data_IF_391061146205
#
_entry.id   IF_391061146205
#
_cell.length_a   1.000
_cell.length_b   1.000
_cell.length_c   1.000
_cell.angle_alpha   90.00
_cell.angle_beta   90.00
_cell.angle_gamma   90.00
#
_symmetry.space_group_name_H-M   'P 1'
#
loop_
_entity.id
_entity.type
_entity.pdbx_description
1 polymer ?
#
# COMPACT_ATOMS: atom_id res chain seq x y z
N UNK A 1 -11.82 1.58 -16.04
CA UNK A 1 -10.18 1.25 -15.75
C UNK A 1 -9.94 -0.05 -15.48
N UNK A 2 -9.00 -0.80 -16.42
CA UNK A 2 -8.17 -2.00 -15.93
C UNK A 2 -7.11 -1.71 -14.91
N UNK A 3 -7.27 -2.13 -13.67
CA UNK A 3 -6.68 -1.72 -12.56
C UNK A 3 -5.35 -3.02 -12.94
N UNK A 4 -4.17 -2.73 -12.38
CA UNK A 4 -2.68 -3.05 -13.04
C UNK A 4 -2.98 -4.77 -12.68
N UNK A 5 -2.62 -5.61 -13.81
CA UNK A 5 -3.31 -6.83 -13.18
C UNK A 5 -2.64 -7.56 -12.96
N UNK A 6 -2.48 -8.53 -11.73
CA UNK A 6 -1.68 -9.60 -11.26
C UNK A 6 -0.88 -10.49 -12.36
N UNK A 7 0.27 -10.61 -11.92
CA UNK A 7 0.84 -11.90 -13.28
C UNK A 7 0.56 -13.50 -12.85
N UNK A 8 -0.07 -13.69 -11.82
CA UNK A 8 -0.70 -14.73 -11.79
C UNK A 8 -1.42 -14.53 -10.45
N UNK A 9 -2.52 -15.56 -10.25
CA UNK A 9 -3.60 -15.62 -8.80
C UNK A 9 -3.29 -16.74 -8.31
N UNK A 10 -4.47 -17.10 -7.40
CA UNK A 10 -5.06 -17.77 -6.75
C UNK A 10 -6.41 -17.85 -6.49
N UNK A 11 -6.91 -19.13 -6.56
CA UNK A 11 -8.88 -19.24 -5.84
C UNK A 11 -8.48 -18.72 -4.28
N UNK A 12 -9.48 -18.10 -4.32
CA UNK A 12 -10.10 -17.90 -2.63
C UNK A 12 -10.93 -19.36 -2.12
N UNK A 13 -11.01 -19.14 -0.74
CA UNK A 13 -11.82 -20.41 -0.47
C UNK A 13 -12.94 -20.69 -1.22
N UNK A 14 -14.36 -19.63 -0.39
CA UNK A 14 -15.38 -19.77 -1.42
C UNK A 14 -15.32 -20.05 -2.99
N UNK A 15 -14.24 -19.64 -3.81
CA UNK A 15 -13.75 -19.88 -5.09
C UNK A 15 -13.42 -21.25 -5.43
N UNK A 16 -12.73 -21.86 -4.61
CA UNK A 16 -12.34 -23.30 -4.76
C UNK A 16 -13.65 -23.70 -4.54
N UNK A 17 -14.78 -23.48 -3.60
CA UNK A 17 -16.08 -24.04 -3.66
C UNK A 17 -16.79 -24.11 -4.83
N UNK A 18 -17.26 -22.51 -5.61
CA UNK A 18 -17.42 -22.38 -6.67
C UNK A 18 -16.77 -22.88 -7.99
N UNK A 19 -15.48 -23.24 -7.91
CA UNK A 19 -15.62 -24.07 -9.02
C UNK A 19 -15.89 -25.97 -8.89
N UNK A 20 -15.58 -26.42 -7.53
CA UNK A 20 -15.89 -27.65 -7.55
C UNK A 20 -17.27 -27.80 -7.94
N UNK A 21 -17.92 -27.11 -7.44
CA UNK A 21 -19.56 -27.18 -8.21
C UNK A 21 -19.66 -26.69 -9.14
N UNK A 22 -19.11 -25.84 -9.91
CA UNK A 22 -19.44 -24.99 -11.01
C UNK A 22 -19.35 -26.52 -12.18
N UNK A 23 -18.45 -27.51 -11.86
CA UNK A 23 -17.83 -28.95 -12.40
C UNK A 23 -19.20 -29.84 -12.13
N UNK A 24 -19.46 -29.87 -10.92
CA UNK A 24 -21.00 -30.59 -10.60
C UNK A 24 -22.06 -30.31 -11.49
N UNK A 25 -22.68 -28.62 -11.10
CA UNK A 25 -23.81 -28.17 -12.31
C UNK A 25 -23.46 -28.40 -13.52
N UNK A 26 -22.73 -28.44 -14.30
CA UNK A 26 -22.60 -28.58 -15.82
C UNK A 26 -23.27 -30.52 -15.79
N UNK A 27 -22.91 -31.46 -15.15
CA UNK A 27 -23.20 -32.56 -15.01
C UNK A 27 -24.38 -32.50 -14.85
N UNK A 28 -25.41 -31.92 -13.93
CA UNK A 28 -26.91 -31.71 -13.96
C UNK A 28 -28.15 -31.17 -15.46
N UNK A 29 -27.00 -30.11 -15.87
CA UNK A 29 -27.27 -29.53 -17.14
C UNK A 29 -27.55 -30.81 -18.60
N UNK A 30 -26.92 -32.35 -18.08
CA UNK A 30 -26.72 -33.01 -18.92
C UNK A 30 -25.49 -33.05 -20.09
N UNK A 31 -24.53 -31.37 -19.84
CA UNK A 31 -23.14 -31.71 -20.89
C UNK A 31 -22.20 -32.14 -20.31
N UNK A 32 -22.20 -32.84 -19.30
CA UNK A 32 -21.27 -33.83 -18.79
C UNK A 32 -20.11 -32.99 -17.65
N UNK A 33 -19.60 -34.01 -16.73
CA UNK A 33 -18.60 -33.38 -15.95
C UNK A 33 -17.60 -32.44 -16.81
N UNK A 34 -16.82 -31.81 -16.63
CA UNK A 34 -15.25 -31.26 -16.74
C UNK A 34 -14.53 -31.70 -16.37
N UNK A 35 -13.48 -32.44 -16.37
CA UNK A 35 -12.88 -33.34 -15.79
C UNK A 35 -11.69 -32.18 -16.04
N UNK A 36 -10.35 -32.27 -14.83
CA UNK A 36 -9.57 -31.38 -15.05
C UNK A 36 -8.64 -31.75 -16.37
N UNK A 37 -8.70 -32.60 -17.24
CA UNK A 37 -7.68 -33.11 -18.35
C UNK A 37 -8.75 -32.41 -19.35
N UNK A 38 -9.97 -32.21 -19.11
CA UNK A 38 -10.93 -32.04 -20.60
C UNK A 38 -11.02 -30.25 -20.31
N UNK A 39 -10.75 -29.66 -19.22
CA UNK A 39 -10.86 -28.27 -18.63
C UNK A 39 -9.01 -27.94 -19.63
N UNK A 40 -8.59 -28.70 -19.52
CA UNK A 40 -6.54 -28.40 -19.86
C UNK A 40 -6.60 -28.53 -21.15
N UNK A 41 -7.42 -29.52 -22.32
CA UNK A 41 -7.34 -29.58 -23.33
C UNK A 41 -8.17 -28.47 -23.76
N UNK A 42 -9.68 -27.84 -23.17
CA UNK A 42 -10.20 -27.07 -23.92
C UNK A 42 -9.15 -25.60 -23.86
N UNK A 43 -8.30 -25.39 -22.99
CA UNK A 43 -7.54 -24.14 -23.08
C UNK A 43 -6.42 -24.38 -23.31
N UNK A 44 -5.77 -25.57 -23.58
CA UNK A 44 -4.25 -25.46 -23.99
C UNK A 44 -3.35 -24.96 -23.10
N UNK A 45 -3.78 -25.75 -21.81
CA UNK A 45 -2.22 -25.33 -20.85
C UNK A 45 -2.43 -27.29 -20.02
N UNK A 46 -1.51 -27.64 -19.32
CA UNK A 46 -1.40 -28.61 -18.41
C UNK A 46 -2.07 -29.01 -17.50
N UNK A 47 -2.41 -30.22 -17.81
CA UNK A 47 -3.47 -30.93 -16.65
C UNK A 47 -3.08 -30.21 -14.87
N UNK A 48 -1.70 -30.23 -14.93
CA UNK A 48 -1.52 -30.23 -13.56
C UNK A 48 -2.15 -28.21 -13.06
N UNK A 49 -1.82 -27.60 -14.41
CA UNK A 49 -2.18 -25.88 -13.88
C UNK A 49 -3.89 -25.68 -13.36
N UNK A 50 -4.53 -26.35 -13.81
CA UNK A 50 -5.85 -26.52 -13.36
C UNK A 50 -6.12 -27.14 -12.18
N UNK A 51 -5.33 -28.66 -11.72
CA UNK A 51 -5.01 -29.08 -10.38
C UNK A 51 -4.71 -28.27 -9.59
N UNK A 52 -3.66 -27.46 -9.89
CA UNK A 52 -3.31 -26.10 -8.85
C UNK A 52 -4.11 -25.36 -8.46
N UNK A 53 -4.55 -24.42 -9.12
CA UNK A 53 -5.78 -23.70 -9.52
C UNK A 53 -6.87 -24.15 -8.36
N UNK A 54 -7.83 -25.13 -8.45
CA UNK A 54 -8.39 -25.88 -7.64
C UNK A 54 -7.44 -26.35 -6.12
N UNK A 55 -6.51 -25.99 -6.02
CA UNK A 55 -6.10 -26.01 -4.78
C UNK A 55 -5.97 -25.25 -3.97
N UNK A 56 -5.67 -23.94 -4.83
CA UNK A 56 -5.30 -22.68 -4.14
C UNK A 56 -4.45 -22.21 -4.14
N UNK A 57 -3.74 -22.84 -5.35
CA UNK A 57 -2.08 -22.16 -5.59
C UNK A 57 -2.30 -20.78 -6.68
N UNK A 58 -0.92 -20.54 -6.78
CA UNK A 58 -0.99 -19.73 -8.02
C UNK A 58 -0.85 -19.97 -9.49
N UNK A 59 -1.34 -19.67 -10.11
CA UNK A 59 -1.34 -19.97 -11.50
C UNK A 59 -1.19 -18.32 -12.33
N UNK A 60 -0.59 -18.72 -13.84
CA UNK A 60 -0.69 -17.77 -14.18
C UNK A 60 -2.03 -16.80 -14.33
N UNK A 61 -2.63 -15.86 -14.33
CA UNK A 61 -3.95 -14.71 -14.20
C UNK A 61 -4.72 -15.41 -15.72
N UNK A 62 -4.42 -15.00 -17.15
CA UNK A 62 -4.60 -15.64 -18.01
C UNK A 62 -5.01 -17.27 -17.95
N UNK A 63 -4.60 -17.89 -17.44
CA UNK A 63 -4.79 -19.51 -17.21
C UNK A 63 -5.99 -19.38 -16.33
N UNK A 64 -5.97 -18.73 -15.25
CA UNK A 64 -7.22 -18.66 -14.03
C UNK A 64 -8.33 -17.93 -14.68
N UNK A 65 -7.87 -17.10 -16.05
CA UNK A 65 -9.44 -16.70 -16.50
C UNK A 65 -10.03 -17.59 -17.27
N UNK A 66 -9.05 -18.18 -17.85
CA UNK A 66 -9.52 -19.08 -18.91
C UNK A 66 -10.04 -20.50 -18.25
N UNK A 67 -9.46 -20.27 -17.15
CA UNK A 67 -10.40 -21.59 -16.18
C UNK A 67 -11.82 -21.43 -15.72
N UNK A 68 -11.83 -20.30 -15.20
CA UNK A 68 -13.30 -19.84 -14.66
C UNK A 68 -14.52 -19.57 -15.87
N UNK A 69 -14.10 -19.31 -16.85
CA UNK A 69 -14.62 -18.59 -18.36
C UNK A 69 -15.42 -20.25 -18.77
N UNK A 70 -14.06 -21.06 -18.55
CA UNK A 70 -14.39 -22.84 -18.99
C UNK A 70 -15.66 -22.93 -18.22
N UNK A 71 -15.65 -22.54 -17.21
CA UNK A 71 -16.92 -23.11 -16.01
C UNK A 71 -18.01 -22.25 -16.34
N UNK A 72 -17.88 -21.09 -16.58
CA UNK A 72 -19.00 -20.07 -16.53
C UNK A 72 -18.99 -18.99 -15.65
N UNK A 73 -17.82 -18.83 -14.59
CA UNK A 73 -17.52 -18.01 -13.73
C UNK A 73 -16.42 -16.67 -14.02
N UNK A 74 -16.96 -16.09 -13.27
CA UNK A 74 -16.07 -14.57 -13.71
C UNK A 74 -15.03 -14.93 -12.98
N UNK A 75 -13.75 -14.59 -12.72
CA UNK A 75 -12.60 -14.37 -12.37
C UNK A 75 -12.83 -13.85 -10.97
N UNK A 76 -12.93 -12.64 -10.77
CA UNK A 76 -13.13 -11.72 -9.94
C UNK A 76 -13.91 -12.73 -8.64
N UNK A 77 -15.11 -13.52 -9.01
CA UNK A 77 -16.06 -14.44 -7.96
C UNK A 77 -15.24 -15.19 -7.79
N UNK A 78 -13.77 -15.46 -8.42
CA UNK A 78 -13.21 -17.25 -7.99
C UNK A 78 -11.95 -16.76 -6.86
N UNK A 79 -11.47 -15.25 -7.21
CA UNK A 79 -10.09 -14.55 -7.00
C UNK A 79 -10.18 -13.52 -6.49
N UNK A 80 -9.48 -13.74 -5.10
CA UNK A 80 -9.34 -12.00 -4.87
C UNK A 80 -8.86 -10.95 -5.63
N UNK A 81 -9.68 -10.11 -6.66
CA UNK A 81 -8.46 -9.50 -7.43
C UNK A 81 -7.99 -7.94 -6.70
N UNK A 82 -8.74 -7.94 -5.43
CA UNK A 82 -8.36 -6.74 -4.82
C UNK A 82 -6.98 -7.41 -3.56
N UNK A 83 -7.09 -8.31 -3.46
CA UNK A 83 -5.77 -8.94 -2.29
C UNK A 83 -4.26 -9.04 -2.69
N UNK A 84 -4.23 -8.16 -4.34
CA UNK A 84 -2.89 -8.47 -4.76
C UNK A 84 -1.91 -7.66 -4.16
N UNK A 85 -2.68 -7.14 -2.67
CA UNK A 85 -1.43 -6.07 -1.77
C UNK A 85 -1.91 -6.09 -0.44
N UNK A 86 -2.36 -7.55 -0.10
CA UNK A 86 -3.23 -7.60 1.33
C UNK A 86 -2.59 -8.77 2.23
N UNK A 87 -2.10 -9.70 2.18
CA UNK A 87 -2.01 -10.82 3.00
C UNK A 87 -0.76 -10.17 4.05
N UNK A 88 0.16 -9.55 4.24
CA UNK A 88 0.50 -8.69 5.36
C UNK A 88 -0.06 -8.21 6.62
N UNK A 89 0.49 -8.16 7.83
CA UNK A 89 -0.44 -7.36 8.75
C UNK A 89 1.03 -6.66 9.58
N UNK A 90 0.77 -5.51 9.24
CA UNK A 90 1.96 -4.51 9.96
C UNK A 90 2.00 -4.50 11.08
N UNK A 91 3.00 -4.47 12.18
CA UNK A 91 3.78 -3.96 13.58
C UNK A 91 4.82 -3.17 13.41
N UNK A 92 3.87 -1.93 14.19
CA UNK A 92 4.85 -1.28 14.68
C UNK A 92 6.02 -1.42 16.28
N UNK A 93 7.35 -1.27 16.21
CA UNK A 93 7.62 -1.59 17.68
C UNK A 93 8.87 -0.15 17.77
N UNK A 94 8.55 0.12 18.97
CA UNK A 94 9.76 0.69 19.49
C UNK A 94 10.96 0.75 19.09
N UNK A 95 11.44 1.67 19.88
CA UNK A 95 13.05 1.48 19.33
C UNK A 95 13.71 1.83 17.67
N UNK A 96 14.71 1.69 18.07
CA UNK A 96 15.96 1.83 16.89
C UNK A 96 16.38 0.40 16.08
N UNK A 97 15.88 0.39 14.37
CA UNK A 97 16.08 -0.35 13.61
C UNK A 97 17.06 -1.54 14.13
N UNK A 98 18.29 -0.73 14.34
CA UNK A 98 19.63 -1.84 14.45
C UNK A 98 19.43 -2.42 15.95
N UNK A 99 18.44 -2.32 16.97
CA UNK A 99 18.42 -2.86 18.01
C UNK A 99 17.17 -4.15 17.85
N UNK A 100 17.03 -3.85 17.04
CA UNK A 100 15.29 -4.74 16.28
C UNK A 100 16.09 -5.60 15.31
N UNK A 101 16.89 -5.82 14.67
CA UNK A 101 17.34 -6.57 13.92
C UNK A 101 17.96 -7.87 14.77
N UNK A 102 18.82 -7.97 15.50
CA UNK A 102 19.26 -9.03 16.32
C UNK A 102 18.03 -10.10 17.07
N UNK A 103 17.13 -9.15 17.09
CA UNK A 103 15.87 -10.02 17.91
C UNK A 103 14.65 -10.59 16.90
N UNK A 104 15.29 -10.73 15.42
CA UNK A 104 13.92 -10.68 14.31
C UNK A 104 13.63 -12.51 14.82
N UNK A 105 14.80 -13.58 15.02
CA UNK A 105 14.05 -14.59 15.38
C UNK A 105 13.13 -14.69 16.67
N UNK A 106 13.69 -14.42 17.54
CA UNK A 106 12.63 -14.42 18.74
C UNK A 106 11.43 -14.04 18.91
N UNK A 107 11.27 -12.89 17.79
CA UNK A 107 10.54 -11.73 17.21
C UNK A 107 9.42 -13.24 16.57
N UNK A 108 9.38 -13.40 15.95
CA UNK A 108 9.21 -14.51 14.95
C UNK A 108 8.26 -15.84 15.84
N UNK A 109 9.41 -16.32 16.73
CA UNK A 109 8.83 -17.06 17.26
C UNK A 109 7.94 -17.07 18.34
N UNK A 110 7.62 -16.24 19.04
CA UNK A 110 6.84 -15.01 19.83
C UNK A 110 5.58 -14.96 18.71
N UNK A 111 5.41 -14.52 17.31
CA UNK A 111 4.32 -13.91 16.50
C UNK A 111 3.54 -15.77 16.12
N UNK A 112 4.40 -16.27 15.87
CA UNK A 112 3.90 -18.08 15.98
C UNK A 112 3.66 -18.49 16.74
N UNK A 113 3.91 -18.51 17.92
CA UNK A 113 3.12 -19.09 19.57
C UNK A 113 1.58 -18.17 19.79
N UNK A 114 2.15 -16.86 19.40
CA UNK A 114 0.80 -15.83 19.96
C UNK A 114 -0.16 -15.75 18.87
N UNK A 115 -0.11 -16.37 17.73
CA UNK A 115 -1.01 -16.17 17.02
C UNK A 115 -1.21 -18.22 16.75
N UNK A 116 -0.52 -18.91 17.24
CA UNK A 116 -0.79 -20.58 17.04
C UNK A 116 -0.69 -21.03 16.22
N UNK A 117 -0.10 -19.63 14.36
CA UNK A 117 0.15 -20.22 13.17
C UNK A 117 1.85 -20.43 12.99
N UNK A 118 2.19 -21.28 12.25
CA UNK A 118 3.73 -21.57 12.49
C UNK A 118 4.01 -21.28 11.08
N UNK A 119 3.09 -20.58 10.38
CA UNK A 119 3.42 -19.99 8.42
C UNK A 119 3.84 -18.42 8.27
N UNK A 120 3.84 -17.74 9.69
CA UNK A 120 4.00 -16.59 10.21
C UNK A 120 5.57 -16.57 9.73
N UNK A 121 5.97 -15.20 8.41
CA UNK A 121 7.01 -15.19 8.50
C UNK A 121 7.56 -13.60 8.06
N UNK A 122 8.59 -12.88 8.61
CA UNK A 122 8.65 -11.48 8.14
C UNK A 122 8.73 -11.38 6.76
N UNK A 123 8.60 -10.77 5.84
CA UNK A 123 8.66 -10.01 4.92
C UNK A 123 9.65 -8.36 4.64
N UNK A 124 9.06 -7.78 5.39
CA UNK A 124 9.75 -6.41 5.44
C UNK A 124 10.10 -6.06 6.67
N UNK A 125 11.47 -5.46 6.70
CA UNK A 125 11.34 -3.86 8.12
C UNK A 125 11.79 -2.60 7.03
N UNK A 126 11.19 -1.33 8.12
CA UNK A 126 11.55 -0.56 7.41
C UNK A 126 12.18 0.23 8.24
N UNK A 127 13.11 1.85 7.87
CA UNK A 127 13.33 2.58 8.63
C UNK A 127 12.77 3.40 9.35
N UNK A 128 12.79 4.46 10.22
CA UNK A 128 12.32 5.71 10.51
C UNK A 128 11.16 5.50 11.83
N UNK A 129 10.72 4.30 11.84
CA UNK A 129 9.97 3.70 13.04
C UNK A 129 10.01 2.28 12.83
N UNK A 130 10.40 1.25 13.63
CA UNK A 130 10.50 -0.23 13.46
C UNK A 130 9.41 -0.68 12.99
N UNK A 131 8.97 -0.98 11.55
CA UNK A 131 7.65 -1.57 11.07
C UNK A 131 7.81 -2.78 10.57
N UNK A 132 7.65 -3.83 10.97
CA UNK A 132 7.63 -4.99 10.91
C UNK A 132 5.96 -5.55 9.81
N UNK A 133 6.59 -6.24 8.89
CA UNK A 133 5.32 -6.21 7.86
C UNK A 133 5.73 -8.23 8.08
N UNK A 134 4.58 -8.81 8.43
CA UNK A 134 4.98 -10.17 8.51
C UNK A 134 3.56 -10.96 7.63
N UNK A 135 3.97 -11.98 6.84
CA UNK A 135 3.35 -12.86 6.36
C UNK A 135 2.62 -13.92 7.20
N UNK A 136 1.23 -14.48 6.87
CA UNK A 136 0.97 -15.56 7.83
C UNK A 136 -0.61 -16.18 6.92
N UNK A 137 -1.29 -17.00 7.48
CA UNK A 137 -2.45 -17.49 7.53
C UNK A 137 -3.59 -16.53 8.04
N UNK A 138 -4.62 -16.13 7.30
CA UNK A 138 -5.68 -15.06 7.73
C UNK A 138 -6.14 -15.34 8.71
N UNK A 139 -6.20 -16.32 9.69
CA UNK A 139 -6.58 -16.47 10.86
C UNK A 139 -5.49 -16.47 11.90
N UNK A 140 -4.41 -16.42 11.43
CA UNK A 140 -3.03 -16.17 12.63
C UNK A 140 -2.83 -14.42 12.62
N UNK A 141 -3.30 -13.83 11.29
CA UNK A 141 -2.94 -12.70 11.08
C UNK A 141 -3.77 -11.62 12.04
N UNK A 142 -5.26 -12.38 11.83
CA UNK A 142 -6.68 -11.62 12.32
C UNK A 142 -6.67 -12.10 13.95
N UNK A 143 -6.03 -12.95 14.49
CA UNK A 143 -5.48 -13.64 15.59
C UNK A 143 -4.91 -12.22 16.82
N UNK A 144 -3.59 -12.01 15.48
CA UNK A 144 -2.65 -10.90 16.10
C UNK A 144 -3.36 -9.64 15.62
N UNK A 145 -4.05 -8.52 15.03
CA UNK A 145 -4.68 -7.83 15.27
C UNK A 145 -5.67 -7.97 16.38
N UNK A 146 -6.73 -8.73 16.94
CA UNK A 146 -7.86 -8.81 17.91
C UNK A 146 -6.90 -9.19 19.01
N UNK A 147 -5.39 -9.67 19.62
CA UNK A 147 -4.61 -9.78 20.41
C UNK A 147 -4.26 -8.03 20.51
N UNK A 148 -3.74 -7.03 20.02
CA UNK A 148 -3.60 -5.92 20.15
C UNK A 148 -4.73 -5.02 20.01
N UNK A 149 -5.73 -5.05 19.32
CA UNK A 149 -6.87 -4.73 19.94
C UNK A 149 -7.33 -4.50 21.28
N UNK A 150 -7.42 -5.98 22.06
CA UNK A 150 -7.87 -6.42 23.53
C UNK A 150 -7.03 -5.81 24.34
N UNK A 151 -5.48 -5.57 24.17
CA UNK A 151 -4.50 -4.87 24.95
C UNK A 151 -3.69 -6.10 25.41
N UNK A 152 -3.55 -7.65 24.94
CA UNK A 152 -2.93 -8.34 24.97
C UNK A 152 -1.95 -8.37 24.37
N UNK A 153 -1.86 -8.32 23.43
CA UNK A 153 -0.26 -7.94 22.91
C UNK A 153 0.26 -6.48 22.78
N UNK A 154 1.07 -6.64 24.40
CA UNK A 154 1.81 -5.15 24.52
C UNK A 154 3.19 -5.16 24.28
N UNK A 155 3.65 -6.01 23.58
CA UNK A 155 5.33 -5.91 24.18
C UNK A 155 5.76 -7.50 23.35
N UNK A 156 6.84 -7.33 22.86
CA UNK A 156 7.07 -8.39 21.83
C UNK A 156 8.81 -8.47 21.89
N UNK A 157 9.25 -9.31 22.56
CA UNK A 157 10.90 -9.68 22.94
C UNK A 157 11.56 -7.71 23.47
N UNK A 158 10.92 -7.60 24.44
CA UNK A 158 11.11 -6.83 25.12
C UNK A 158 11.05 -5.21 24.17
N UNK A 159 10.43 -5.07 23.12
CA UNK A 159 10.13 -4.06 22.63
C UNK A 159 8.33 -3.80 22.55
N UNK A 160 8.11 -2.43 22.78
CA UNK A 160 6.77 -2.42 23.26
C UNK A 160 5.77 -2.45 21.52
N UNK A 161 4.68 -2.69 21.47
CA UNK A 161 3.92 -2.75 20.53
C UNK A 161 3.49 -1.25 20.67
N UNK A 162 3.28 -0.33 19.52
CA UNK A 162 2.75 0.51 18.87
C UNK A 162 1.56 0.78 18.26
N UNK A 163 2.06 -0.56 17.33
CA UNK A 163 0.77 -0.58 15.98
C UNK A 163 0.48 -2.54 15.53
N UNK A 164 -0.61 -2.38 15.38
CA UNK A 164 -0.80 -3.88 14.66
C UNK A 164 -2.34 -3.60 14.03
N UNK A 165 -1.79 -3.88 12.20
CA UNK A 165 -3.09 -3.81 11.89
C UNK A 165 -2.44 -4.62 10.23
N UNK A 166 -3.92 -4.12 9.20
CA UNK A 166 -3.29 -5.00 7.96
C UNK A 166 -2.60 -4.26 7.20
N UNK A 167 -1.73 -4.31 6.77
CA UNK A 167 -0.77 -3.83 5.67
C UNK A 167 -1.31 -3.03 4.51
N UNK A 168 -2.28 -2.85 4.72
CA UNK A 168 -3.26 -2.25 3.49
C UNK A 168 -3.76 -1.43 3.79
N UNK A 169 -4.10 -1.00 5.45
CA UNK A 169 -4.56 -0.33 6.23
C UNK A 169 -3.83 1.27 6.30
N UNK A 170 -3.26 2.11 5.07
CA UNK A 170 -2.40 3.05 4.90
C UNK A 170 -3.38 3.87 6.42
N UNK A 171 -2.11 4.83 7.25
CA UNK A 171 -2.55 5.69 8.38
C UNK A 171 -2.48 6.81 7.87
N UNK A 172 -3.41 7.98 8.04
CA UNK A 172 -3.03 9.11 7.69
C UNK A 172 -1.39 9.63 8.46
N UNK A 173 -0.56 9.91 7.57
CA UNK A 173 0.78 10.60 7.80
C UNK A 173 0.57 11.20 9.06
N UNK A 174 1.07 11.32 10.10
CA UNK A 174 1.18 12.31 11.58
C UNK A 174 2.46 13.27 11.26
N UNK A 175 1.73 14.55 10.92
CA UNK A 175 2.65 15.80 10.67
C UNK A 175 3.66 16.30 11.95
N UNK A 176 2.73 16.27 12.99
CA UNK A 176 3.13 16.68 14.31
C UNK A 176 3.78 15.86 14.97
N UNK A 177 4.79 14.60 14.63
CA UNK A 177 5.54 13.87 15.06
C UNK A 177 6.90 13.95 13.81
N UNK A 178 6.83 14.67 12.66
CA UNK A 178 7.84 15.44 11.89
C UNK A 178 8.91 16.82 12.48
N UNK A 179 8.50 16.93 13.78
CA UNK A 179 8.90 17.87 14.58
C UNK A 179 10.35 17.18 15.48
N UNK A 180 9.69 16.30 15.59
CA UNK A 180 11.04 15.19 16.47
C UNK A 180 12.10 14.46 15.20
N UNK A 181 12.25 14.69 13.87
CA UNK A 181 12.28 14.28 12.96
C UNK A 181 12.16 13.12 12.90
N UNK A 182 11.35 12.54 12.55
CA UNK A 182 9.98 11.08 13.07
C UNK A 182 9.29 10.82 11.59
N UNK A 183 9.98 10.15 10.64
CA UNK A 183 9.21 10.43 9.38
C UNK A 183 8.47 8.77 9.03
N UNK A 184 7.52 8.93 8.42
CA UNK A 184 6.90 7.87 8.84
C UNK A 184 7.34 7.04 7.21
N UNK A 185 6.88 5.73 7.25
CA UNK A 185 7.46 4.99 5.61
C UNK A 185 7.17 5.73 3.92
N UNK A 186 8.40 5.78 3.45
CA UNK A 186 8.16 6.65 2.35
C UNK A 186 8.68 8.02 1.96
N UNK A 187 8.73 8.24 3.12
CA UNK A 187 8.85 9.84 3.51
C UNK A 187 10.42 9.74 3.60
N UNK A 188 11.01 10.93 3.21
CA UNK A 188 12.69 10.65 3.54
C UNK A 188 12.60 12.93 3.09
N UNK A 189 14.15 13.03 3.98
CA UNK A 189 14.15 14.44 3.58
C UNK A 189 14.90 14.98 2.58
N UNK A 190 14.34 15.99 2.66
CA UNK A 190 14.65 16.84 1.41
C UNK A 190 15.52 16.85 -0.09
N UNK A 191 17.03 16.57 0.92
CA UNK A 191 18.29 16.26 0.43
C UNK A 191 18.62 15.33 -0.46
N UNK A 192 17.93 14.41 0.13
CA UNK A 192 17.81 13.01 -0.48
C UNK A 192 16.78 12.79 -1.77
N UNK A 193 16.03 14.17 -1.82
CA UNK A 193 14.84 13.81 -3.30
C UNK A 193 15.30 14.88 -4.31
N UNK A 194 16.14 15.85 -3.72
CA UNK A 194 16.05 17.31 -4.85
C UNK A 194 17.71 17.28 -5.21
N UNK A 195 17.62 17.19 -6.23
CA UNK A 195 19.01 18.12 -6.56
C UNK A 195 19.90 19.24 -6.32
N UNK A 196 21.04 19.94 -6.13
CA UNK A 196 21.31 21.11 -5.32
C UNK A 196 20.96 22.34 -5.63
N UNK A 197 20.59 22.72 -7.11
CA UNK A 197 19.73 23.83 -7.77
C UNK A 197 18.24 23.72 -7.00
N UNK A 198 17.43 22.76 -6.96
CA UNK A 198 16.21 22.64 -6.43
C UNK A 198 16.26 22.86 -5.02
N UNK A 199 16.82 22.09 -4.30
CA UNK A 199 17.49 22.61 -3.02
C UNK A 199 17.87 24.33 -2.47
N UNK A 200 18.33 25.06 -3.60
CA UNK A 200 18.63 26.60 -3.40
C UNK A 200 17.54 27.06 -3.56
N UNK A 201 16.42 26.11 -4.43
CA UNK A 201 14.94 26.84 -4.68
C UNK A 201 14.30 26.84 -2.73
N UNK A 202 14.72 25.81 -2.71
CA UNK A 202 13.78 25.72 -1.12
C UNK A 202 14.48 26.36 0.06
N UNK A 203 14.23 26.64 1.04
CA UNK A 203 14.75 27.21 2.13
C UNK A 203 15.01 25.69 2.88
N UNK A 204 15.57 24.91 3.05
CA UNK A 204 16.11 23.60 3.35
C UNK A 204 15.38 23.25 4.82
N UNK A 205 15.90 24.20 5.86
CA UNK A 205 15.54 24.36 7.28
C UNK A 205 14.10 24.32 8.09
N UNK A 206 13.52 24.33 6.95
CA UNK A 206 11.92 24.59 6.85
C UNK A 206 10.81 23.11 6.41
N UNK A 207 11.48 22.09 5.43
CA UNK A 207 11.30 21.16 4.38
C UNK A 207 11.47 19.99 6.10
N UNK A 208 10.37 19.18 6.16
CA UNK A 208 10.03 18.32 7.16
C UNK A 208 10.10 17.27 6.58
N UNK A 209 9.59 16.92 5.79
CA UNK A 209 9.90 15.49 4.54
C UNK A 209 9.03 16.12 3.13
N UNK A 210 9.68 14.77 2.56
CA UNK A 210 9.79 14.17 1.06
C UNK A 210 9.09 13.43 0.62
N UNK A 211 8.37 12.88 -0.67
CA UNK A 211 8.23 11.65 -1.13
C UNK A 211 8.20 11.97 -2.78
N UNK A 212 8.75 10.36 -2.81
CA UNK A 212 8.94 10.55 -4.24
C UNK A 212 7.83 9.89 -5.23
N UNK A 213 7.46 10.41 -6.34
CA UNK A 213 5.91 10.13 -6.23
C UNK A 213 5.87 9.39 -8.03
N UNK A 214 5.55 8.28 -8.75
CA UNK A 214 5.46 7.87 -9.96
C UNK A 214 3.81 7.70 -9.96
N UNK A 215 4.17 8.52 -11.36
CA UNK A 215 2.81 8.36 -12.13
C UNK A 215 2.81 8.18 -13.51
N UNK A 216 1.70 7.34 -13.38
CA UNK A 216 1.50 6.25 -15.01
C UNK A 216 0.25 6.82 -15.37
N UNK A 217 1.04 8.03 -16.14
CA UNK A 217 -0.06 8.57 -17.41
C UNK A 217 0.60 8.32 -18.77
N UNK A 218 -0.49 8.03 -19.76
CA UNK A 218 0.11 8.23 -21.27
C UNK A 218 0.88 6.89 -21.63
N UNK A 219 1.15 6.06 -21.05
CA UNK A 219 1.66 4.79 -21.16
C UNK A 219 3.57 5.02 -20.72
N UNK A 220 3.57 6.07 -20.37
CA UNK A 220 4.74 6.86 -19.67
C UNK A 220 4.80 7.00 -17.83
N UNK A 221 5.73 6.85 -17.07
CA UNK A 221 5.92 7.11 -15.79
C UNK A 221 6.72 8.40 -15.70
N UNK A 222 6.15 9.09 -14.72
CA UNK A 222 6.33 10.40 -14.77
C UNK A 222 6.42 10.40 -12.96
N UNK A 223 8.06 10.81 -12.87
CA UNK A 223 8.25 11.27 -11.55
C UNK A 223 8.47 12.48 -11.16
N UNK A 224 7.82 12.59 -9.88
CA UNK A 224 7.79 13.69 -9.12
C UNK A 224 7.80 13.67 -8.17
N UNK A 225 8.38 14.70 -6.74
CA UNK A 225 8.54 14.78 -5.85
C UNK A 225 7.81 15.65 -4.94
N UNK A 226 6.84 15.31 -3.66
CA UNK A 226 6.24 15.84 -3.04
C UNK A 226 6.78 16.30 -1.75
N UNK A 227 7.45 17.54 -1.51
CA UNK A 227 7.45 18.01 -0.35
C UNK A 227 6.35 18.58 0.71
N UNK A 228 6.68 18.39 1.94
CA UNK A 228 5.78 18.91 2.96
C UNK A 228 6.56 19.90 4.04
N UNK A 229 6.16 21.12 4.08
CA UNK A 229 7.00 21.54 4.99
C UNK A 229 6.10 22.16 5.83
N UNK A 230 6.33 22.46 7.02
CA UNK A 230 5.31 22.41 8.58
C UNK A 230 6.13 23.74 9.36
N UNK A 231 5.12 24.67 9.95
CA UNK A 231 5.79 25.64 10.34
C UNK A 231 4.69 25.86 11.48
N UNK A 232 5.15 25.77 12.92
CA UNK A 232 4.34 26.18 14.08
C UNK A 232 4.62 28.06 14.63
N UNK A 233 3.56 28.56 14.21
CA UNK A 233 3.70 30.07 14.37
C UNK A 233 3.98 30.61 16.11
N UNK A 234 3.42 29.83 16.96
CA UNK A 234 4.37 29.70 18.49
C UNK A 234 4.16 28.09 19.18
N UNK A 235 4.67 27.76 20.06
CA UNK A 235 4.93 26.70 20.68
C UNK A 235 3.89 26.22 21.11
N UNK A 236 2.84 27.09 21.93
CA UNK A 236 1.70 26.91 22.74
C UNK A 236 0.45 26.80 21.64
N UNK A 237 0.95 27.21 20.15
CA UNK A 237 -0.32 27.14 19.14
C UNK A 237 -0.77 25.78 18.50
N UNK A 238 -1.97 25.74 18.51
CA UNK A 238 -2.12 24.51 17.81
C UNK A 238 -2.57 24.55 16.73
N UNK A 239 -2.53 25.31 16.29
CA UNK A 239 -2.38 25.80 14.66
C UNK A 239 -0.83 25.74 13.73
N UNK A 240 -0.92 25.09 12.82
CA UNK A 240 -0.06 24.81 12.30
C UNK A 240 0.48 25.26 9.98
N UNK A 241 0.94 26.25 9.90
CA UNK A 241 1.48 26.92 8.17
C UNK A 241 1.72 24.98 7.78
N UNK A 242 0.99 24.79 6.80
CA UNK A 242 1.24 24.13 5.94
C UNK A 242 1.69 24.08 4.92
N UNK A 243 2.89 24.18 3.91
CA UNK A 243 2.84 23.70 2.93
C UNK A 243 3.41 23.00 1.60
N UNK A 244 2.76 22.51 0.69
CA UNK A 244 2.60 21.10 0.15
C UNK A 244 3.61 22.30 -1.48
N UNK A 245 4.72 21.32 -1.95
CA UNK A 245 4.60 21.80 -3.03
C UNK A 245 5.70 19.86 -3.90
N UNK A 246 5.77 20.37 -5.13
CA UNK A 246 5.67 19.71 -5.97
C UNK A 246 7.03 19.85 -6.79
N UNK A 247 7.92 19.15 -6.90
CA UNK A 247 9.05 19.46 -8.14
C UNK A 247 9.19 18.44 -9.19
N UNK A 248 9.88 18.67 -10.24
CA UNK A 248 10.03 17.79 -11.13
C UNK A 248 11.50 16.83 -10.70
N UNK A 249 11.79 15.56 -10.99
CA UNK A 249 12.69 14.83 -10.67
C UNK A 249 13.79 14.46 -11.78
N UNK A 250 14.86 14.26 -11.52
CA UNK A 250 15.80 13.71 -12.31
C UNK A 250 16.26 15.24 -13.51
N UNK A 251 16.87 14.99 -14.17
CA UNK A 251 16.58 16.03 -15.62
C UNK A 251 16.05 17.08 -15.86
N UNK A 252 14.86 16.55 -15.35
CA UNK A 252 13.57 17.48 -16.02
C UNK A 252 13.51 18.51 -15.16
N UNK A 253 13.36 19.91 -16.24
CA UNK A 253 13.25 21.10 -15.41
C UNK A 253 11.99 21.26 -15.18
N UNK A 254 10.91 21.05 -15.73
CA UNK A 254 9.70 21.42 -15.40
C UNK A 254 8.62 20.31 -15.71
N UNK A 255 7.48 20.35 -14.74
CA UNK A 255 6.56 19.88 -14.30
C UNK A 255 5.69 19.39 -15.35
N UNK A 256 5.53 17.96 -15.48
CA UNK A 256 4.64 17.54 -16.18
C UNK A 256 3.34 18.21 -16.89
N UNK A 257 2.63 19.06 -18.04
CA UNK A 257 1.70 20.22 -18.16
C UNK A 257 0.60 19.10 -17.54
N UNK A 258 -0.26 20.08 -16.94
CA UNK A 258 -1.84 19.43 -16.38
C UNK A 258 -1.49 18.71 -15.16
N UNK A 259 -0.24 18.27 -14.76
CA UNK A 259 -0.28 17.92 -13.16
C UNK A 259 -0.78 18.95 -11.78
N UNK A 260 -2.03 18.02 -11.64
CA UNK A 260 -2.96 18.52 -10.32
C UNK A 260 -2.21 18.38 -9.17
N UNK A 261 -2.25 19.28 -8.12
CA UNK A 261 -1.72 19.28 -6.78
C UNK A 261 -3.32 19.04 -5.92
N UNK A 262 -4.28 18.61 -5.54
CA UNK A 262 -5.60 18.79 -4.95
C UNK A 262 -5.20 18.44 -3.33
N UNK A 263 -5.98 19.25 -2.57
CA UNK A 263 -6.06 18.79 -1.32
C UNK A 263 -7.76 19.00 -0.84
N UNK A 264 -7.85 17.92 -0.15
CA UNK A 264 -9.27 17.72 0.24
C UNK A 264 -9.24 17.55 1.74
N UNK A 265 -10.06 17.86 2.07
CA UNK A 265 -10.53 18.09 3.49
C UNK A 265 -11.93 17.39 3.57
N UNK A 266 -12.51 16.84 4.30
CA UNK A 266 -13.80 16.06 4.77
C UNK A 266 -14.50 15.59 3.60
N UNK A 267 -13.51 14.80 2.61
CA UNK A 267 -13.80 14.45 1.43
C UNK A 267 -13.55 15.17 0.01
N UNK A 268 -14.15 16.53 0.40
CA UNK A 268 -14.59 17.95 -0.42
C UNK A 268 -13.02 18.78 -1.00
N UNK A 269 -13.32 19.08 -2.24
CA UNK A 269 -12.06 19.57 -2.63
C UNK A 269 -11.99 21.19 -1.95
N UNK A 270 -10.63 21.36 -1.04
CA UNK A 270 -10.36 22.57 -0.48
C UNK A 270 -9.65 23.39 -1.28
N UNK A 271 -8.52 23.04 -1.56
CA UNK A 271 -7.49 23.78 -2.61
C UNK A 271 -7.39 22.45 -4.11
N UNK A 272 -7.22 23.20 -4.94
CA UNK A 272 -6.19 22.62 -6.42
C UNK A 272 -5.53 23.89 -7.03
N UNK A 273 -4.36 23.00 -7.35
CA UNK A 273 -3.14 23.87 -8.18
C UNK A 273 -2.99 22.82 -9.54
N UNK A 274 -2.64 23.57 -10.64
CA UNK A 274 -2.61 23.02 -11.67
C UNK A 274 -1.18 23.54 -12.75
N UNK A 275 -0.60 22.27 -12.68
CA UNK A 275 0.95 22.75 -13.56
C UNK A 275 0.51 23.26 -14.94
N UNK A 276 1.73 24.28 -15.53
CA UNK A 276 1.76 24.86 -16.59
C UNK A 276 3.07 23.88 -17.31
N UNK A 277 2.29 24.18 -18.76
CA UNK A 277 3.91 23.81 -19.08
C UNK A 277 5.44 24.20 -18.89
N UNK A 278 5.52 25.80 -18.42
CA UNK A 278 6.90 26.16 -17.91
C UNK A 278 6.89 26.40 -16.29
N UNK A 279 6.28 25.32 -15.04
CA UNK A 279 5.82 25.25 -14.19
C UNK A 279 7.17 24.45 -13.70
N UNK A 280 8.32 25.03 -13.25
CA UNK A 280 9.55 24.27 -12.27
C UNK A 280 9.11 23.65 -11.05
N UNK A 281 7.83 24.02 -10.18
CA UNK A 281 7.24 23.75 -9.16
C UNK A 281 5.60 24.58 -9.20
N UNK A 282 4.61 23.56 -8.77
CA UNK A 282 3.29 24.14 -8.06
C UNK A 282 3.75 24.20 -6.75
N UNK A 283 2.25 25.20 -5.66
CA UNK A 283 2.67 24.91 -4.89
C UNK A 283 1.20 25.43 -4.30
N UNK A 284 0.77 24.89 -2.98
CA UNK A 284 -0.43 24.51 -1.73
C UNK A 284 0.13 25.48 -0.20
N UNK A 285 -0.31 26.29 -0.18
CA UNK A 285 -0.11 26.86 0.87
C UNK A 285 -1.51 27.04 1.96
N UNK A 286 -1.49 26.47 3.38
CA UNK A 286 -2.66 26.58 4.32
C UNK A 286 -2.51 26.26 5.89
N UNK A 287 -3.30 26.77 6.71
CA UNK A 287 -3.49 26.71 8.09
C UNK A 287 -4.24 25.57 8.19
N UNK A 288 -4.13 24.56 9.95
CA UNK A 288 -5.01 24.14 9.86
C UNK A 288 -4.51 23.29 11.45
N UNK A 289 -5.40 22.99 12.38
CA UNK A 289 -5.12 22.51 13.84
C UNK A 289 -4.71 21.14 13.94
N UNK A 290 -4.43 20.99 15.01
CA UNK A 290 -3.27 19.68 15.54
C UNK A 290 -4.39 18.68 15.59
N UNK A 291 -4.90 17.27 15.08
CA UNK A 291 -5.63 16.72 14.79
C UNK A 291 -7.20 16.45 13.86
N UNK A 292 -7.09 17.64 13.31
CA UNK A 292 -7.47 17.63 11.43
C UNK A 292 -6.86 16.75 10.85
N UNK A 293 -7.89 16.40 9.66
CA UNK A 293 -7.34 15.14 8.64
C UNK A 293 -7.04 15.86 7.74
N UNK A 294 -6.84 15.28 6.47
CA UNK A 294 -6.62 16.17 5.28
C UNK A 294 -6.07 15.12 4.08
N UNK A 295 -6.69 14.97 2.93
CA UNK A 295 -5.60 14.32 1.83
C UNK A 295 -5.21 14.82 0.45
N UNK A 296 -4.15 14.51 0.30
CA UNK A 296 -3.33 14.92 -1.21
C UNK A 296 -3.11 14.20 -1.92
N UNK A 297 -4.12 14.75 -2.98
CA UNK A 297 -4.15 13.97 -4.13
C UNK A 297 -2.96 14.66 -5.43
N UNK A 298 -2.25 14.04 -6.13
CA UNK A 298 -1.47 13.70 -7.16
C UNK A 298 -2.49 13.29 -8.51
N UNK A 299 -2.93 14.25 -9.96
CA UNK A 299 -3.84 13.77 -10.85
C UNK A 299 -3.14 14.25 -12.07
N UNK A 300 -2.84 13.47 -12.89
CA UNK A 300 -2.08 13.70 -13.96
C UNK A 300 -3.04 12.70 -15.20
N UNK A 301 -3.23 13.48 -16.18
CA UNK A 301 -4.73 12.39 -17.13
C UNK A 301 -5.07 11.41 -16.24
N UNK A 302 -5.25 10.12 -16.40
CA UNK A 302 -5.93 8.98 -15.53
C UNK A 302 -5.30 8.18 -14.36
N UNK A 303 -4.15 8.98 -14.19
CA UNK A 303 -2.83 8.75 -12.52
C UNK A 303 -3.38 9.55 -11.68
N UNK A 304 -4.11 8.69 -10.13
CA UNK A 304 -4.33 9.51 -9.32
C UNK A 304 -3.53 8.30 -8.22
N UNK A 305 -3.12 9.60 -7.40
CA UNK A 305 -2.24 9.19 -6.18
C UNK A 305 -2.73 9.69 -5.52
N UNK A 306 -2.99 9.61 -3.99
CA UNK A 306 -3.30 9.80 -2.60
C UNK A 306 -2.74 9.77 -1.86
N UNK A 307 -2.53 10.84 -0.84
CA UNK A 307 -1.43 10.59 0.47
C UNK A 307 -2.35 11.06 2.07
N UNK A 308 -3.09 10.37 2.76
CA UNK A 308 -3.47 10.76 3.95
C UNK A 308 -2.91 11.34 4.55
N UNK A 309 -3.49 12.74 5.63
CA UNK A 309 -2.20 13.41 6.30
C UNK A 309 -3.43 13.80 7.77
N UNK A 310 -2.73 13.63 9.05
CA UNK A 310 -3.65 14.21 10.22
C UNK A 310 -1.92 15.27 11.13
N UNK A 311 -2.72 16.38 11.21
CA UNK A 311 -2.10 17.64 11.55
C UNK A 311 -1.42 17.14 12.81
#
# INVERSE_FOLDING_TARGET
>A
MKKNRPRSVRANYQGIEQLKQAQKDRRAKNEGRLSYPKIAEQIYVEETTVKRFFRGEKVFTENAELICETLGLKLAEVVDLEDYHQNGTQITLSGEIDEVKPQLDEILELLRKTSGDKTITIRIIKPGSVIIIIDGSNEGLTRIESLFQAGELKEIAGFKVEDVRPEWEERPVNLTQWFDNILTTGWQAANELLTPSQLALVRSAEIKGGKLIYLRADMLSHAVVLLVNLVREDDDSPELEITLRVYPTGDNVYLPPNLKLIVLSENEVFKEVVARSEDRIIQCRFTGEIGEEFTVKLVLGEAVISEDFVI
#
